data_IF_072587215061
#
_entry.id   IF_072587215061
#
_cell.length_a   1.000
_cell.length_b   1.000
_cell.length_c   1.000
_cell.angle_alpha   90.00
_cell.angle_beta   90.00
_cell.angle_gamma   90.00
#
_symmetry.space_group_name_H-M   'P 1'
#
loop_
_entity.id
_entity.type
_entity.pdbx_description
1 polymer ?
#
# COMPACT_ATOMS: atom_id res chain seq x y z
N UNK A 1 -3.52 -14.02 23.54
CA UNK A 1 -4.26 -13.74 23.00
C UNK A 1 -2.77 -12.44 22.49
N UNK A 2 -1.81 -12.60 22.10
CA UNK A 2 -1.25 -11.46 21.85
C UNK A 2 -0.59 -11.58 20.18
N UNK A 3 -0.88 -12.28 19.24
CA UNK A 3 -0.86 -12.75 17.85
C UNK A 3 -1.34 -11.85 16.70
N UNK A 4 -2.63 -11.25 17.45
CA UNK A 4 -2.99 -10.21 16.26
C UNK A 4 -2.52 -9.07 16.13
N UNK A 5 -2.04 -8.08 17.33
CA UNK A 5 -1.93 -6.89 16.87
C UNK A 5 -0.56 -6.81 16.36
N UNK A 6 0.08 -7.96 16.65
CA UNK A 6 1.75 -7.34 16.31
C UNK A 6 1.43 -7.96 14.55
N UNK A 7 0.73 -9.50 13.80
CA UNK A 7 0.99 -9.55 12.86
C UNK A 7 -0.04 -8.07 12.28
N UNK A 8 -0.77 -7.33 12.69
CA UNK A 8 -1.70 -6.30 11.70
C UNK A 8 -1.08 -5.36 11.42
N UNK A 9 0.18 -4.48 12.48
CA UNK A 9 1.10 -3.59 12.12
C UNK A 9 2.13 -3.87 11.29
N UNK A 10 2.36 -5.33 11.23
CA UNK A 10 3.66 -6.05 10.19
C UNK A 10 2.84 -5.88 9.00
N UNK A 11 1.43 -6.43 8.98
CA UNK A 11 0.91 -6.19 7.10
C UNK A 11 0.79 -4.61 7.35
N UNK A 12 0.53 -3.85 7.49
CA UNK A 12 0.87 -2.27 7.39
C UNK A 12 2.08 -1.89 7.23
N UNK A 13 3.35 -2.33 8.10
CA UNK A 13 4.60 -2.11 8.01
C UNK A 13 5.03 -2.94 6.46
N UNK A 14 4.74 -3.55 6.11
CA UNK A 14 5.26 -4.28 4.86
C UNK A 14 4.13 -4.08 3.76
N UNK A 15 3.16 -3.84 4.13
CA UNK A 15 2.71 -2.65 2.39
C UNK A 15 3.12 -1.70 2.31
N UNK A 16 3.26 -0.97 3.56
CA UNK A 16 4.15 0.50 2.96
C UNK A 16 5.61 0.25 3.13
N UNK A 17 6.39 -0.90 3.28
CA UNK A 17 7.63 -0.93 2.41
C UNK A 17 7.63 -1.53 0.95
N UNK A 18 6.91 -2.03 0.70
CA UNK A 18 5.92 -2.23 -1.16
C UNK A 18 6.46 -0.99 -1.52
N UNK A 19 5.87 0.03 -1.44
CA UNK A 19 5.56 1.53 -1.72
C UNK A 19 7.24 2.55 -1.96
N UNK A 20 7.99 2.45 -0.85
CA UNK A 20 9.36 2.68 -0.53
C UNK A 20 10.54 1.72 -1.17
N UNK A 21 10.31 0.69 -1.05
CA UNK A 21 11.40 -0.19 -1.77
C UNK A 21 12.44 -0.14 -2.99
N UNK A 22 13.80 1.08 -2.95
CA UNK A 22 14.23 1.09 -3.88
C UNK A 22 15.03 0.15 -4.75
N UNK A 23 14.93 -0.90 -4.65
CA UNK A 23 15.24 -2.21 -5.53
C UNK A 23 14.42 -3.18 -6.16
N UNK A 24 14.54 -3.25 -7.36
CA UNK A 24 13.24 -3.38 -8.18
C UNK A 24 12.53 -4.52 -7.90
N UNK A 25 13.92 -5.43 -7.67
CA UNK A 25 13.72 -6.90 -7.48
C UNK A 25 13.12 -7.44 -6.49
N UNK A 26 13.89 -6.63 -4.98
CA UNK A 26 13.07 -6.82 -3.79
C UNK A 26 11.71 -6.60 -4.02
N UNK A 27 11.77 -5.39 -4.52
CA UNK A 27 9.44 -4.54 -4.20
C UNK A 27 9.42 -5.73 -5.25
N UNK A 28 9.66 -6.59 -6.04
CA UNK A 28 8.87 -7.52 -6.83
C UNK A 28 8.38 -8.75 -5.73
N UNK A 29 9.65 -8.92 -5.05
CA UNK A 29 9.44 -9.93 -4.21
C UNK A 29 8.53 -9.61 -3.03
N UNK A 30 8.69 -8.30 -2.76
CA UNK A 30 7.45 -7.97 -1.59
C UNK A 30 5.77 -8.33 -2.01
N UNK A 31 5.87 -7.83 -3.30
CA UNK A 31 4.75 -7.64 -4.02
C UNK A 31 4.04 -8.94 -3.99
N UNK A 32 5.02 -9.93 -4.40
CA UNK A 32 4.57 -11.63 -4.76
C UNK A 32 4.23 -12.04 -3.19
N UNK A 33 4.82 -11.92 -2.33
CA UNK A 33 4.90 -11.97 -0.70
C UNK A 33 3.37 -11.25 -0.26
N UNK A 34 3.19 -10.51 -0.31
CA UNK A 34 2.12 -9.57 0.30
C UNK A 34 0.69 -9.59 -0.85
N UNK A 35 0.96 -10.11 -2.03
CA UNK A 35 -0.25 -10.14 -2.67
C UNK A 35 -0.43 -11.51 -3.32
N UNK A 36 -2.04 -11.86 -3.47
CA UNK A 36 -2.46 -13.50 -4.45
C UNK A 36 -1.79 -13.34 -5.64
N UNK A 37 -1.50 -14.08 -6.42
CA UNK A 37 -1.08 -13.94 -7.85
C UNK A 37 -2.20 -12.80 -9.04
N UNK A 38 -3.49 -13.24 -8.29
CA UNK A 38 -4.09 -12.82 -9.18
C UNK A 38 -4.55 -11.52 -8.42
N UNK A 39 -4.24 -11.18 -7.29
CA UNK A 39 -4.64 -9.77 -6.41
C UNK A 39 -4.97 -8.14 -7.19
N UNK A 40 -5.64 -7.90 -6.77
CA UNK A 40 -6.25 -6.70 -7.65
C UNK A 40 -6.18 -5.37 -6.42
N UNK A 41 -5.15 -4.12 -6.97
CA UNK A 41 -5.64 -2.99 -6.29
C UNK A 41 -6.61 -2.03 -7.38
N UNK A 42 -7.68 -1.49 -6.46
CA UNK A 42 -8.02 -0.41 -7.14
C UNK A 42 -8.43 0.90 -6.51
N UNK A 43 -8.12 1.78 -7.53
CA UNK A 43 -7.70 3.25 -7.36
C UNK A 43 -8.87 4.20 -8.18
N UNK A 44 -9.32 5.26 -7.21
CA UNK A 44 -10.17 6.48 -8.12
C UNK A 44 -10.01 6.79 -9.15
N UNK A 45 -11.35 6.34 -9.98
CA UNK A 45 -11.58 7.00 -11.60
C UNK A 45 -11.45 5.74 -11.81
N UNK A 46 -11.84 4.81 -11.92
CA UNK A 46 -12.41 3.22 -12.12
C UNK A 46 -11.21 2.53 -12.82
N UNK A 47 -9.60 2.63 -12.12
CA UNK A 47 -8.71 2.76 -12.72
C UNK A 47 -7.95 1.03 -11.81
N UNK A 48 -7.66 -0.03 -12.72
CA UNK A 48 -7.66 -1.19 -11.57
C UNK A 48 -6.38 -1.83 -11.97
N UNK A 49 -5.26 -2.63 -11.36
CA UNK A 49 -3.85 -3.24 -11.90
C UNK A 49 -3.72 -4.61 -10.98
N UNK A 50 -4.11 -5.60 -12.14
CA UNK A 50 -4.56 -7.04 -11.63
C UNK A 50 -3.15 -7.61 -11.98
N UNK A 51 -2.79 -8.72 -10.92
CA UNK A 51 -1.52 -9.77 -10.72
C UNK A 51 -0.53 -8.71 -10.66
N UNK A 52 0.62 -9.53 -10.14
CA UNK A 52 2.25 -9.22 -9.98
C UNK A 52 3.18 -8.35 -11.17
N UNK A 53 2.76 -8.28 -12.47
CA UNK A 53 3.07 -7.31 -13.20
C UNK A 53 2.48 -5.85 -13.06
N UNK A 54 1.28 -5.92 -13.47
CA UNK A 54 0.36 -4.81 -13.12
C UNK A 54 0.57 -4.01 -11.85
N UNK A 55 0.73 -4.88 -10.99
CA UNK A 55 1.72 -3.97 -9.43
C UNK A 55 2.71 -3.50 -9.42
N UNK A 56 3.16 -4.21 -9.99
CA UNK A 56 5.03 -4.51 -9.88
C UNK A 56 4.82 -2.32 -10.93
N UNK A 57 4.46 -2.99 -12.01
CA UNK A 57 4.37 -1.33 -12.61
C UNK A 57 4.04 -0.39 -11.99
N UNK A 58 2.83 -0.57 -11.50
CA UNK A 58 2.13 0.36 -10.74
C UNK A 58 3.08 1.07 -9.47
N UNK A 59 3.71 0.52 -8.53
CA UNK A 59 4.25 0.68 -7.40
C UNK A 59 5.81 1.20 -8.18
N UNK A 60 6.20 0.70 -9.02
CA UNK A 60 7.29 1.19 -9.61
C UNK A 60 7.17 2.82 -10.16
N UNK A 61 6.42 3.07 -10.63
CA UNK A 61 5.65 4.13 -11.39
C UNK A 61 6.02 5.35 -10.11
N UNK A 62 4.94 5.18 -9.29
CA UNK A 62 4.36 5.59 -7.83
C UNK A 62 5.91 6.20 -7.11
N UNK A 63 7.05 5.17 -6.91
CA UNK A 63 8.26 5.09 -6.27
C UNK A 63 9.08 6.19 -7.21
N UNK A 64 9.17 5.75 -8.79
CA UNK A 64 10.05 6.91 -9.27
C UNK A 64 9.52 8.06 -9.09
N UNK A 65 8.42 8.64 -8.82
CA UNK A 65 8.06 9.70 -9.50
C UNK A 65 7.64 10.82 -8.13
N UNK A 66 7.67 9.76 -6.72
CA UNK A 66 7.73 10.83 -5.38
C UNK A 66 8.41 10.47 -4.58
N UNK A 67 8.96 9.09 -4.61
CA UNK A 67 10.37 8.63 -4.02
C UNK A 67 10.98 8.89 -3.77
N UNK A 68 11.75 8.38 -5.04
CA UNK A 68 12.83 8.26 -5.39
C UNK A 68 14.03 9.53 -5.51
N UNK A 69 13.56 10.23 -4.62
CA UNK A 69 14.17 11.98 -5.14
C UNK A 69 14.36 11.83 -3.39
N UNK A 70 13.86 11.20 -2.69
CA UNK A 70 13.64 11.76 -1.31
C UNK A 70 13.16 12.85 -0.94
N UNK A 71 12.36 13.35 -1.19
CA UNK A 71 11.33 14.31 -0.79
C UNK A 71 10.56 14.12 -0.52
N UNK A 72 9.71 12.72 -0.98
CA UNK A 72 8.62 12.38 -0.18
C UNK A 72 8.91 11.00 0.55
N UNK A 73 7.71 10.48 1.83
CA UNK A 73 8.00 9.15 1.88
C UNK A 73 6.88 8.56 2.01
N UNK A 74 6.29 7.37 2.13
CA UNK A 74 4.99 6.47 2.27
C UNK A 74 4.99 6.18 3.96
N UNK A 75 4.06 6.52 4.27
CA UNK A 75 4.08 6.30 5.89
C UNK A 75 2.36 5.88 5.86
N UNK A 76 2.24 4.60 7.46
CA UNK A 76 1.29 4.65 7.87
C UNK A 76 0.38 5.48 8.91
N UNK A 77 -0.98 5.69 8.81
CA UNK A 77 -1.01 6.90 9.66
C UNK A 77 -1.28 6.49 11.32
N UNK A 78 -1.32 5.36 11.17
CA UNK A 78 -1.52 4.68 12.65
C UNK A 78 -2.49 4.19 13.18
N UNK A 79 -3.55 4.24 12.48
CA UNK A 79 -5.01 4.30 12.37
C UNK A 79 -5.76 3.10 11.67
N UNK A 80 -4.66 1.96 12.05
CA UNK A 80 -5.18 0.43 11.72
C UNK A 80 -6.55 -0.26 12.13
N UNK A 81 -7.56 -0.97 11.63
CA UNK A 81 -8.51 -1.47 11.83
C UNK A 81 -8.54 -2.21 11.61
N UNK A 82 -9.47 -3.77 12.06
CA UNK A 82 -9.42 -4.79 11.53
C UNK A 82 -10.92 -5.83 11.80
N UNK A 83 -11.49 -6.01 10.82
CA UNK A 83 -12.53 -7.19 11.03
C UNK A 83 -12.76 -7.99 10.35
N UNK A 84 -13.00 -9.21 10.77
CA UNK A 84 -12.16 -10.88 10.02
C UNK A 84 -10.97 -10.38 9.23
N UNK A 85 -11.62 -11.16 7.62
CA UNK A 85 -10.56 -11.00 6.76
C UNK A 85 -10.37 -9.46 5.81
N UNK A 86 -10.86 -8.53 6.71
CA UNK A 86 -10.48 -7.23 6.38
C UNK A 86 -9.85 -6.19 6.99
N UNK A 87 -9.09 -5.38 6.58
CA UNK A 87 -7.92 -4.63 7.15
C UNK A 87 -7.84 -3.18 6.14
N UNK A 88 -8.35 -2.17 7.45
CA UNK A 88 -8.29 -0.55 6.58
C UNK A 88 -7.00 0.49 7.62
N UNK A 89 -6.32 1.19 6.93
CA UNK A 89 -5.65 2.41 7.29
C UNK A 89 -5.66 3.28 6.51
N UNK A 90 -5.15 4.36 7.08
CA UNK A 90 -4.63 5.44 5.84
C UNK A 90 -3.24 5.52 5.47
N UNK A 91 -2.74 4.94 4.36
CA UNK A 91 -1.64 5.37 3.88
C UNK A 91 -1.24 7.34 3.46
N UNK A 92 -0.66 7.47 3.61
CA UNK A 92 -0.06 8.68 3.25
C UNK A 92 1.26 9.13 2.52
N UNK A 93 1.59 9.77 1.92
CA UNK A 93 2.56 10.49 1.21
C UNK A 93 3.07 11.62 2.03
N UNK A 94 3.96 11.50 2.90
CA UNK A 94 4.51 12.45 3.57
C UNK A 94 6.12 13.20 2.87
N UNK A 95 6.08 14.92 2.95
CA UNK A 95 7.25 15.50 2.88
C UNK A 95 6.91 16.57 4.34
N UNK A 96 8.44 16.99 4.61
CA UNK A 96 8.56 18.05 5.36
C UNK A 96 7.91 17.86 6.83
N UNK A 97 7.56 16.33 7.55
CA UNK A 97 6.82 15.86 8.31
C UNK A 97 5.10 16.39 8.26
N UNK A 98 4.73 16.59 6.98
CA UNK A 98 3.19 17.21 6.71
C UNK A 98 2.78 15.95 5.42
N UNK A 99 1.56 15.69 5.14
CA UNK A 99 1.19 14.62 4.20
C UNK A 99 0.72 16.14 3.48
N UNK A 100 1.28 15.40 1.95
CA UNK A 100 1.27 15.79 0.89
C UNK A 100 -0.33 15.26 0.01
N UNK A 101 -0.47 14.17 0.78
CA UNK A 101 -1.02 12.87 -0.34
C UNK A 101 -1.67 11.75 0.99
N UNK A 102 -2.89 11.44 0.84
CA UNK A 102 -3.68 10.37 1.30
C UNK A 102 -4.58 9.88 1.08
N UNK A 103 -4.44 8.67 0.97
CA UNK A 103 -5.82 7.84 0.79
C UNK A 103 -6.67 6.59 1.99
N UNK A 104 -7.57 6.71 2.40
CA UNK A 104 -8.40 5.34 3.18
C UNK A 104 -7.82 4.07 2.30
N UNK A 105 -6.78 2.84 2.91
CA UNK A 105 -6.84 1.46 2.34
C UNK A 105 -7.65 0.84 2.96
N UNK A 106 -8.59 -0.18 2.38
CA UNK A 106 -9.03 -1.39 2.33
C UNK A 106 -8.61 -2.44 1.62
N UNK A 107 -7.88 -3.65 2.63
CA UNK A 107 -7.49 -4.87 1.91
C UNK A 107 -8.36 -5.48 2.69
N UNK A 108 -8.85 -6.77 1.63
CA UNK A 108 -9.23 -7.71 1.56
C UNK A 108 -8.28 -9.32 1.69
N UNK A 109 -8.01 -9.75 2.59
CA UNK A 109 -6.82 -11.04 2.76
C UNK A 109 -7.67 -12.29 2.32
N UNK A 110 -6.48 -13.43 1.87
CA UNK A 110 -7.59 -14.65 1.81
C UNK A 110 -6.75 -15.17 2.97
N UNK A 111 -7.26 -16.68 3.02
CA UNK A 111 -6.84 -17.69 3.82
C UNK A 111 -5.44 -17.34 4.57
N UNK A 112 -4.65 -17.33 3.63
CA UNK A 112 -2.83 -16.85 3.79
C UNK A 112 -2.61 -15.78 4.15
N UNK A 113 -3.75 -14.84 4.32
CA UNK A 113 -3.25 -13.43 4.91
C UNK A 113 -2.63 -12.76 3.86
N UNK A 114 -2.77 -13.03 2.75
CA UNK A 114 -2.46 -12.35 1.59
C UNK A 114 -3.31 -11.57 1.13
N UNK A 115 -3.12 -10.74 0.23
CA UNK A 115 -3.85 -9.48 0.01
C UNK A 115 -4.86 -10.09 -1.71
N UNK A 116 -6.09 -10.22 -1.77
CA UNK A 116 -6.83 -10.02 -3.04
C UNK A 116 -7.25 -9.18 -3.55
N UNK A 117 -7.92 -8.19 -2.44
CA UNK A 117 -8.26 -7.10 -3.17
C UNK A 117 -7.69 -5.95 -2.04
N UNK A 118 -7.02 -4.82 -2.78
CA UNK A 118 -6.49 -3.63 -2.41
C UNK A 118 -7.27 -2.20 -2.89
N UNK A 119 -8.31 -1.35 -1.82
CA UNK A 119 -9.23 -0.60 -2.69
C UNK A 119 -8.26 0.67 -2.06
N UNK A 120 -7.84 1.61 -2.93
CA UNK A 120 -7.21 2.98 -2.46
C UNK A 120 -8.71 4.03 -2.34
N UNK A 121 -8.90 4.76 -2.04
CA UNK A 121 -10.19 6.10 -1.50
C UNK A 121 -9.12 7.46 -1.54
N UNK A 122 -9.08 7.52 -2.12
CA UNK A 122 -8.24 9.27 -1.98
C UNK A 122 -8.95 10.19 -0.81
N UNK A 123 -8.30 10.15 0.20
CA UNK A 123 -9.18 11.25 1.15
C UNK A 123 -8.25 12.77 0.85
N UNK A 124 -7.41 12.92 0.63
CA UNK A 124 -6.33 14.40 0.67
C UNK A 124 -5.57 14.19 -0.70
N UNK A 125 -6.20 14.29 -2.09
CA UNK A 125 -5.86 14.34 -3.10
C UNK A 125 -4.03 15.25 -3.22
N UNK A 126 -3.11 15.27 -4.23
CA UNK A 126 -1.77 16.10 -4.09
C UNK A 126 -2.53 17.57 -4.49
N UNK A 127 -1.46 18.20 -4.18
CA UNK A 127 -1.69 19.45 -4.35
C UNK A 127 -1.29 19.61 -6.14
N UNK A 128 -2.32 20.83 -6.71
CA UNK A 128 -2.10 20.68 -7.80
C UNK A 128 -0.23 21.69 -8.30
N UNK A 129 0.43 21.15 -9.28
CA UNK A 129 1.36 21.32 -9.84
C UNK A 129 2.11 22.93 -10.23
#
# INVERSE_FOLDING_TARGET
MTETALDLDRIVARYVEVWNEPDAGARRELIEQLWTPDGVEFVDGGVQFRGYAELTDRVTEAYLQFVATGDFTVVGAGDVTVHDDIVTFTSQLVANGDAAWAARVFLLLDDDGRIREDYHITTLPLPPA
#
